data_IF_580248014781
#
_entry.id   IF_580248014781
#
_cell.length_a   1.000
_cell.length_b   1.000
_cell.length_c   1.000
_cell.angle_alpha   90.00
_cell.angle_beta   90.00
_cell.angle_gamma   90.00
#
_symmetry.space_group_name_H-M   'P 1'
#
loop_
_entity.id
_entity.type
_entity.pdbx_description
1 polymer ?
#
# COMPACT_ATOMS: atom_id res chain seq x y z
N UNK A 1 -13.70 -2.53 -6.69
CA UNK A 1 -13.58 -3.88 -6.42
C UNK A 1 -13.08 -4.25 -8.16
N UNK A 2 -13.75 -4.38 -9.14
CA UNK A 2 -13.12 -5.53 -10.37
C UNK A 2 -11.21 -4.57 -10.55
N UNK A 3 -10.47 -3.38 -10.16
CA UNK A 3 -9.42 -3.48 -10.75
C UNK A 3 -8.35 -4.16 -9.22
N UNK A 4 -9.13 -4.74 -8.08
CA UNK A 4 -7.94 -4.84 -6.68
C UNK A 4 -7.98 -5.69 -7.19
N UNK A 5 -6.45 -6.41 -6.65
CA UNK A 5 -5.90 -7.83 -6.76
C UNK A 5 -5.91 -8.04 -8.08
N UNK A 6 -5.40 -6.97 -9.09
CA UNK A 6 -4.82 -7.48 -10.31
C UNK A 6 -5.87 -8.01 -11.03
N UNK A 7 -7.44 -7.58 -10.67
CA UNK A 7 -8.57 -8.34 -11.63
C UNK A 7 -9.58 -9.41 -10.68
N UNK A 8 -8.60 -9.92 -9.32
CA UNK A 8 -9.17 -10.96 -8.68
C UNK A 8 -10.11 -10.91 -7.62
N UNK A 9 -9.63 -9.34 -6.83
CA UNK A 9 -10.33 -8.98 -6.18
C UNK A 9 -9.93 -9.93 -4.56
N UNK A 10 -8.47 -9.10 -4.12
CA UNK A 10 -8.04 -9.65 -2.45
C UNK A 10 -9.14 -9.38 -1.46
N UNK A 11 -10.27 -10.00 -1.38
CA UNK A 11 -11.39 -9.87 -0.47
C UNK A 11 -10.97 -9.34 0.55
N UNK A 12 -9.98 -10.34 1.59
CA UNK A 12 -9.97 -10.00 2.71
C UNK A 12 -8.15 -10.46 3.16
N UNK A 13 -7.53 -10.29 4.63
CA UNK A 13 -6.97 -11.30 4.81
C UNK A 13 -7.31 -12.27 6.00
N UNK A 14 -6.75 -13.46 6.05
CA UNK A 14 -7.52 -14.67 6.92
C UNK A 14 -6.12 -14.40 8.17
N UNK A 15 -5.88 -13.06 8.74
CA UNK A 15 -5.79 -12.97 9.59
C UNK A 15 -5.76 -12.88 11.24
N UNK A 16 -5.03 -12.98 12.45
CA UNK A 16 -5.84 -12.74 13.53
C UNK A 16 -6.29 -10.86 13.43
N UNK A 17 -7.26 -10.58 14.56
CA UNK A 17 -7.07 -9.30 15.02
C UNK A 17 -5.96 -8.16 14.85
N UNK A 18 -4.97 -8.86 16.07
CA UNK A 18 -3.94 -8.33 16.05
C UNK A 18 -2.83 -7.93 14.84
N UNK A 19 -2.84 -8.81 14.22
CA UNK A 19 -1.96 -9.14 13.10
C UNK A 19 -2.74 -7.69 12.05
N UNK A 20 -4.01 -7.68 11.74
CA UNK A 20 -5.23 -6.72 11.16
C UNK A 20 -4.61 -5.37 11.59
N UNK A 21 -4.73 -5.41 12.97
CA UNK A 21 -4.31 -3.67 13.51
C UNK A 21 -3.25 -3.38 13.69
N UNK A 22 -1.86 -4.23 13.72
CA UNK A 22 -0.73 -3.78 13.22
C UNK A 22 -0.67 -3.69 12.00
N UNK A 23 -1.40 -3.64 10.93
CA UNK A 23 -1.39 -3.71 9.05
C UNK A 23 -1.83 -2.27 8.80
N UNK A 24 -2.22 -1.46 10.09
CA UNK A 24 -3.08 0.11 9.44
C UNK A 24 -2.33 0.90 10.78
N UNK A 25 -1.65 1.76 10.13
CA UNK A 25 0.02 2.57 10.23
C UNK A 25 -1.05 4.00 10.93
N UNK A 26 -2.05 4.71 10.57
CA UNK A 26 -2.49 5.31 11.33
C UNK A 26 -4.01 4.85 11.49
N UNK A 27 -4.63 5.27 12.65
CA UNK A 27 -5.89 5.37 13.36
C UNK A 27 -6.76 4.19 13.71
N UNK A 28 -5.79 3.04 13.96
CA UNK A 28 -5.98 1.71 13.62
C UNK A 28 -7.39 1.49 15.46
N UNK A 29 -6.77 1.72 16.03
CA UNK A 29 -7.49 1.77 17.64
C UNK A 29 -8.79 2.33 16.92
N UNK A 30 -8.99 3.42 16.20
CA UNK A 30 -10.38 3.64 15.71
C UNK A 30 -11.15 2.67 15.27
N UNK A 31 -10.82 1.55 14.28
CA UNK A 31 -11.80 0.27 14.11
C UNK A 31 -11.70 -0.89 14.75
N UNK A 32 -10.83 -0.82 15.93
CA UNK A 32 -10.99 -1.91 17.34
C UNK A 32 -12.60 -2.80 17.23
N UNK A 33 -13.25 -1.70 17.44
CA UNK A 33 -14.89 -2.00 17.27
C UNK A 33 -15.29 -3.03 16.33
N UNK A 34 -15.47 -2.44 15.42
CA UNK A 34 -15.83 -2.81 13.67
C UNK A 34 -14.74 -3.96 13.64
N UNK A 35 -13.77 -4.00 13.33
CA UNK A 35 -13.03 -5.39 13.06
C UNK A 35 -13.24 -6.43 14.46
N UNK A 36 -13.69 -6.02 15.23
CA UNK A 36 -14.10 -7.07 16.10
C UNK A 36 -15.51 -7.68 16.02
N UNK A 37 -16.72 -6.73 15.60
CA UNK A 37 -18.10 -7.33 15.05
C UNK A 37 -18.02 -8.04 13.31
N UNK A 38 -17.12 -7.95 13.06
CA UNK A 38 -17.11 -8.21 11.74
C UNK A 38 -15.73 -8.42 11.15
N UNK A 39 -15.19 -9.83 11.58
CA UNK A 39 -13.55 -10.12 11.35
C UNK A 39 -13.62 -10.75 9.66
N UNK A 40 -12.32 -11.13 9.60
CA UNK A 40 -11.97 -11.72 8.01
C UNK A 40 -12.93 -13.19 7.43
N UNK A 41 -13.05 -13.88 9.12
CA UNK A 41 -13.34 -14.86 8.69
C UNK A 41 -15.00 -14.52 8.60
N UNK A 42 -15.36 -13.50 9.12
CA UNK A 42 -16.75 -13.13 8.98
C UNK A 42 -17.06 -12.95 7.47
N UNK A 43 -16.15 -12.32 7.12
CA UNK A 43 -16.14 -11.77 5.55
C UNK A 43 -16.00 -12.73 5.06
N UNK A 44 -15.18 -14.01 5.18
CA UNK A 44 -15.05 -14.95 4.30
C UNK A 44 -16.44 -15.85 4.31
N UNK A 45 -17.09 -16.10 5.71
CA UNK A 45 -18.23 -17.20 5.72
C UNK A 45 -19.23 -15.73 4.69
N UNK A 46 -19.99 -14.71 4.82
CA UNK A 46 -20.74 -13.65 4.44
C UNK A 46 -20.70 -14.17 2.37
N UNK A 47 -19.28 -14.22 2.18
CA UNK A 47 -19.10 -14.45 0.71
C UNK A 47 -19.18 -15.51 -0.01
N UNK A 48 -18.86 -17.27 1.13
CA UNK A 48 -19.05 -18.08 1.02
C UNK A 48 -20.62 -18.29 1.38
N UNK A 49 -21.60 -17.80 1.95
CA UNK A 49 -23.09 -17.84 2.10
C UNK A 49 -23.71 -17.57 1.31
N UNK A 50 -22.69 -16.37 0.28
CA UNK A 50 -23.53 -15.64 -1.41
C UNK A 50 -23.33 -17.16 -3.08
N UNK A 51 -22.87 -17.54 -2.20
CA UNK A 51 -22.07 -18.78 -3.56
C UNK A 51 -21.17 -18.39 -3.79
N UNK A 52 -20.09 -17.81 -2.98
CA UNK A 52 -18.63 -17.51 -3.61
C UNK A 52 -17.45 -18.16 -3.51
N UNK A 53 -16.64 -19.35 -3.81
CA UNK A 53 -15.82 -19.91 -3.42
C UNK A 53 -14.25 -18.87 -3.18
N UNK A 54 -14.05 -19.23 -2.02
CA UNK A 54 -12.45 -18.77 -1.55
C UNK A 54 -11.53 -19.36 -0.97
N UNK A 55 -10.43 -19.15 -1.72
CA UNK A 55 -9.12 -19.80 -1.20
C UNK A 55 -8.02 -18.62 -0.91
N UNK A 56 -7.31 -19.06 0.03
CA UNK A 56 -6.15 -18.13 0.88
C UNK A 56 -4.92 -18.58 0.06
N UNK A 57 -4.29 -17.99 -0.15
CA UNK A 57 -2.84 -17.45 -0.69
C UNK A 57 -2.07 -17.23 0.44
N UNK A 58 -0.59 -17.21 -0.51
CA UNK A 58 0.61 -16.86 0.54
C UNK A 58 0.36 -15.64 0.70
N UNK A 59 0.63 -15.28 2.78
CA UNK A 59 0.31 -14.28 3.16
C UNK A 59 -1.02 -13.91 3.75
N UNK A 60 -1.99 -15.11 3.60
CA UNK A 60 -2.90 -15.27 4.09
C UNK A 60 -4.13 -14.22 3.83
N UNK A 61 -3.62 -14.04 2.04
CA UNK A 61 -4.30 -13.46 1.22
C UNK A 61 -5.83 -14.19 0.66
N UNK A 62 -6.56 -13.75 0.78
CA UNK A 62 -8.27 -14.07 0.17
C UNK A 62 -8.42 -13.91 -0.74
N UNK A 63 -8.92 -14.45 -2.10
CA UNK A 63 -9.10 -14.90 -3.29
C UNK A 63 -10.35 -15.50 -3.89
N UNK A 64 -11.23 -15.07 -4.80
CA UNK A 64 -12.02 -16.10 -5.53
C UNK A 64 -10.85 -17.33 -5.84
N UNK A 65 -11.94 -18.33 -5.66
CA UNK A 65 -11.27 -19.62 -6.24
C UNK A 65 -10.95 -19.45 -7.84
N UNK A 66 -12.23 -18.58 -8.68
CA UNK A 66 -12.00 -18.38 -9.96
C UNK A 66 -10.87 -17.36 -10.39
N UNK A 67 -9.93 -16.66 -9.27
CA UNK A 67 -9.64 -15.48 -9.70
C UNK A 67 -9.89 -14.69 -10.39
N UNK A 68 -11.53 -14.19 -10.17
CA UNK A 68 -11.96 -12.98 -10.95
C UNK A 68 -12.84 -12.27 -9.84
N UNK A 69 -12.58 -10.88 -9.77
CA UNK A 69 -13.23 -10.01 -9.37
C UNK A 69 -14.94 -10.02 -9.27
N UNK A 70 -15.55 -10.13 -10.20
CA UNK A 70 -16.70 -10.07 -10.87
C UNK A 70 -17.37 -11.25 -10.02
N UNK A 71 -16.82 -12.11 -9.42
CA UNK A 71 -17.74 -13.34 -8.83
C UNK A 71 -17.82 -12.69 -7.35
N UNK A 72 -17.30 -11.42 -6.80
CA UNK A 72 -17.68 -11.30 -5.63
C UNK A 72 -18.75 -10.01 -6.19
N UNK A 73 -18.42 -9.06 -7.13
CA UNK A 73 -19.49 -7.88 -7.80
C UNK A 73 -20.91 -8.22 -7.69
N UNK A 74 -20.78 -9.54 -8.68
CA UNK A 74 -21.96 -10.34 -9.33
C UNK A 74 -23.00 -10.47 -8.05
N UNK A 75 -22.16 -11.31 -6.95
CA UNK A 75 -22.62 -11.91 -5.42
C UNK A 75 -23.60 -10.75 -5.19
N UNK A 76 -22.32 -9.97 -4.85
CA UNK A 76 -23.16 -8.62 -3.78
C UNK A 76 -24.04 -7.93 -5.20
N UNK A 77 -24.18 -7.87 -5.87
CA UNK A 77 -24.91 -7.68 -7.03
C UNK A 77 -26.85 -8.51 -6.71
N UNK A 78 -26.35 -9.44 -6.67
CA UNK A 78 -27.60 -10.65 -6.50
C UNK A 78 -28.47 -10.65 -5.53
N UNK A 79 -27.58 -10.41 -4.10
CA UNK A 79 -28.05 -10.30 -3.18
C UNK A 79 -28.66 -8.73 -2.43
N UNK A 80 -28.31 -7.68 -3.35
CA UNK A 80 -28.97 -6.33 -3.53
C UNK A 80 -30.44 -6.35 -4.08
N UNK A 81 -30.29 -7.38 -5.56
CA UNK A 81 -31.47 -8.05 -6.10
C UNK A 81 -32.81 -7.98 -4.98
N UNK A 82 -32.07 -9.43 -4.18
CA UNK A 82 -32.84 -10.09 -3.71
C UNK A 82 -33.46 -9.35 -2.44
N UNK A 83 -32.84 -8.50 -1.69
CA UNK A 83 -33.25 -7.59 -0.80
C UNK A 83 -34.00 -6.36 -1.15
N UNK A 84 -34.92 -6.26 -2.84
CA UNK A 84 -34.91 -5.31 -3.14
C UNK A 84 -34.77 -4.04 -3.07
N UNK A 85 -33.15 -4.12 -3.05
CA UNK A 85 -32.84 -2.42 -2.92
C UNK A 85 -32.69 -1.74 -4.31
N UNK A 86 -33.22 0.00 -3.95
CA UNK A 86 -33.43 0.38 -4.95
C UNK A 86 -32.04 1.33 -5.70
N UNK A 87 -31.55 0.93 -7.06
CA UNK A 87 -30.55 2.11 -7.67
C UNK A 87 -30.72 3.08 -8.26
N UNK A 88 -30.62 4.08 -7.84
CA UNK A 88 -30.26 5.42 -8.50
C UNK A 88 -28.83 5.69 -9.20
N UNK A 89 -29.24 6.19 -10.32
CA UNK A 89 -27.78 6.25 -11.28
C UNK A 89 -28.35 8.09 -11.32
N UNK A 90 -27.65 8.59 -9.86
CA UNK A 90 -27.52 9.71 -10.03
C UNK A 90 -26.17 10.18 -9.25
N UNK A 91 -25.47 11.51 -9.30
CA UNK A 91 -24.31 12.00 -8.61
C UNK A 91 -24.91 12.90 -6.98
N UNK A 92 -24.78 12.27 -6.02
CA UNK A 92 -24.87 13.04 -4.80
C UNK A 92 -24.12 14.90 -4.56
N UNK A 93 -24.95 15.71 -4.91
CA UNK A 93 -24.60 16.80 -4.53
C UNK A 93 -24.33 17.06 -2.87
N UNK A 94 -25.13 17.06 -2.19
CA UNK A 94 -25.16 17.40 -0.96
C UNK A 94 -26.00 16.54 0.19
N UNK A 95 -26.20 16.63 1.29
CA UNK A 95 -26.91 16.36 2.39
C UNK A 95 -27.47 17.40 2.73
N UNK A 96 -29.18 17.59 2.81
CA UNK A 96 -29.71 18.16 3.08
C UNK A 96 -30.28 17.63 4.82
N UNK A 97 -30.53 18.60 5.54
CA UNK A 97 -30.48 18.92 7.10
C UNK A 97 -31.58 19.78 7.95
N UNK A 98 -32.01 18.98 8.47
CA UNK A 98 -32.59 20.20 9.62
C UNK A 98 -32.64 19.85 11.25
N UNK A 99 -32.94 20.62 11.72
CA UNK A 99 -32.77 20.59 13.20
C UNK A 99 -31.79 19.51 13.81
N UNK A 100 -30.48 19.52 12.69
CA UNK A 100 -28.89 18.84 12.86
C UNK A 100 -29.40 17.46 12.57
N UNK A 101 -30.02 16.81 11.90
CA UNK A 101 -30.56 15.63 11.32
C UNK A 101 -30.97 15.46 10.15
N UNK A 102 -30.26 14.61 9.11
CA UNK A 102 -30.61 14.30 7.59
C UNK A 102 -32.00 14.18 7.56
N UNK A 103 -32.50 14.68 6.21
CA UNK A 103 -33.49 14.84 5.83
C UNK A 103 -33.85 13.99 4.05
N UNK A 104 -32.65 14.61 3.55
CA UNK A 104 -32.76 13.88 2.13
C UNK A 104 -31.05 14.28 1.88
N UNK A 105 -30.89 13.17 0.41
CA UNK A 105 -29.84 13.36 -0.15
C UNK A 105 -30.33 13.98 -2.23
N UNK A 106 -29.65 15.47 -1.82
CA UNK A 106 -29.87 16.21 -3.44
C UNK A 106 -29.00 15.23 -4.36
N UNK A 107 -29.34 15.17 -5.51
CA UNK A 107 -28.51 14.56 -6.56
C UNK A 107 -28.65 15.72 -7.58
N UNK A 108 -27.99 15.06 -8.88
CA UNK A 108 -28.03 16.05 -9.81
C UNK A 108 -29.42 15.82 -10.48
N UNK A 109 -30.47 15.04 -10.24
CA UNK A 109 -31.42 14.72 -11.00
C UNK A 109 -32.89 14.90 -10.16
N UNK A 110 -32.54 14.44 -8.93
CA UNK A 110 -33.38 13.97 -8.22
C UNK A 110 -33.13 14.31 -6.63
N UNK A 111 -34.12 14.67 -6.00
CA UNK A 111 -34.00 14.99 -4.39
C UNK A 111 -34.14 13.16 -3.54
N UNK A 112 -33.74 12.96 -2.35
CA UNK A 112 -33.64 11.32 -2.22
C UNK A 112 -33.88 11.38 -0.60
N UNK A 113 -35.38 11.37 -0.45
CA UNK A 113 -35.65 11.80 1.33
C UNK A 113 -34.97 10.47 2.10
N UNK A 114 -34.55 10.71 2.93
CA UNK A 114 -33.84 9.83 4.07
C UNK A 114 -34.18 9.98 5.29
N UNK A 115 -34.02 9.40 6.11
CA UNK A 115 -33.80 9.59 8.29
C UNK A 115 -32.68 8.89 8.13
N UNK A 116 -31.40 8.65 7.45
CA UNK A 116 -30.31 8.33 7.72
C UNK A 116 -29.29 7.96 6.66
N UNK A 117 -28.39 8.44 6.27
CA UNK A 117 -27.18 7.93 5.21
C UNK A 117 -26.14 7.99 5.51
N UNK A 118 -25.86 6.55 4.59
CA UNK A 118 -24.20 6.07 4.78
C UNK A 118 -23.62 6.58 3.90
N UNK A 119 -22.55 7.51 4.29
CA UNK A 119 -21.50 8.06 2.84
C UNK A 119 -20.29 7.28 2.98
N UNK A 120 -20.28 6.25 1.71
CA UNK A 120 -19.47 5.49 1.33
C UNK A 120 -18.99 5.84 -0.26
N UNK A 121 -18.10 6.52 -0.16
CA UNK A 121 -17.89 6.81 -1.55
C UNK A 121 -16.48 6.74 -2.12
N UNK A 122 -15.35 6.23 -1.14
CA UNK A 122 -14.39 6.08 -1.29
C UNK A 122 -13.31 7.31 -1.30
N UNK A 123 -12.40 7.06 -1.84
CA UNK A 123 -11.33 7.91 -1.73
C UNK A 123 -10.83 8.85 -2.69
N UNK A 124 -9.75 9.38 -3.25
CA UNK A 124 -9.38 10.05 -4.04
C UNK A 124 -8.01 9.54 -5.16
N UNK A 125 -7.73 8.00 -4.66
CA UNK A 125 -7.33 7.41 -5.81
C UNK A 125 -8.28 6.47 -6.89
N UNK A 126 -7.31 6.35 -8.00
CA UNK A 126 -8.40 5.54 -9.06
C UNK A 126 -9.44 6.52 -9.17
N UNK A 127 -9.16 7.43 -9.80
CA UNK A 127 -10.74 8.84 -10.13
C UNK A 127 -11.56 7.96 -11.06
N UNK A 128 -11.13 7.68 -11.99
CA UNK A 128 -11.90 6.55 -13.39
C UNK A 128 -12.92 5.60 -12.87
N UNK A 129 -12.70 5.15 -11.26
CA UNK A 129 -13.62 4.17 -10.75
C UNK A 129 -14.91 4.81 -9.83
N UNK A 130 -14.38 6.32 -9.97
CA UNK A 130 -15.66 7.27 -9.34
C UNK A 130 -15.54 7.48 -7.91
N UNK A 131 -14.35 7.23 -7.86
CA UNK A 131 -13.11 8.13 -6.43
C UNK A 131 -12.86 9.10 -6.94
N UNK A 132 -14.39 10.59 -6.79
CA UNK A 132 -13.73 11.79 -7.50
C UNK A 132 -13.89 12.74 -5.96
N UNK A 133 -13.85 11.86 -4.58
CA UNK A 133 -13.90 13.26 -3.89
C UNK A 133 -14.84 13.91 -3.41
N UNK A 134 -16.07 13.69 -4.23
CA UNK A 134 -17.40 14.12 -3.73
C UNK A 134 -18.01 14.24 -2.27
N UNK A 135 -17.52 12.85 -1.41
CA UNK A 135 -17.83 12.61 -0.38
C UNK A 135 -17.10 13.60 0.75
N UNK A 136 -15.64 13.59 0.54
CA UNK A 136 -15.18 14.82 1.17
C UNK A 136 -16.12 16.10 1.40
N UNK A 137 -16.02 16.42 -0.17
CA UNK A 137 -16.50 18.15 0.37
C UNK A 137 -18.19 17.76 0.95
N UNK A 138 -18.97 16.97 0.55
CA UNK A 138 -20.20 16.79 1.18
C UNK A 138 -19.92 16.33 2.82
N UNK A 139 -18.83 15.78 3.59
CA UNK A 139 -18.42 15.63 4.47
C UNK A 139 -18.15 17.52 5.25
N UNK A 140 -17.01 17.81 4.63
CA UNK A 140 -16.83 19.03 4.91
C UNK A 140 -18.06 20.37 4.84
N UNK A 141 -18.96 20.32 4.16
CA UNK A 141 -20.13 21.26 4.27
C UNK A 141 -21.00 21.00 5.24
N UNK A 142 -21.40 19.73 5.62
CA UNK A 142 -21.35 19.09 7.19
C UNK A 142 -20.79 19.50 8.26
N UNK A 143 -20.02 20.32 8.03
CA UNK A 143 -18.78 20.72 9.38
C UNK A 143 -18.15 19.40 10.02
N UNK A 144 -17.71 18.81 8.97
CA UNK A 144 -16.55 17.24 9.14
C UNK A 144 -15.36 17.95 9.07
N UNK A 145 -14.08 17.94 9.68
CA UNK A 145 -13.05 18.23 9.61
C UNK A 145 -12.38 17.57 8.54
N UNK A 146 -11.80 17.20 7.17
CA UNK A 146 -11.23 16.72 6.32
C UNK A 146 -9.28 17.17 6.66
N UNK A 147 -9.25 15.75 7.10
CA UNK A 147 -7.70 15.55 7.10
C UNK A 147 -7.01 14.96 5.42
N UNK A 148 -6.18 15.99 5.03
CA UNK A 148 -6.18 16.29 3.96
C UNK A 148 -5.76 15.22 3.05
N UNK A 149 -6.11 14.48 1.37
CA UNK A 149 -5.75 13.62 1.34
C UNK A 149 -4.76 13.18 0.30
N UNK A 150 -4.48 12.23 0.67
CA UNK A 150 -2.91 11.81 0.24
C UNK A 150 -3.05 10.51 -0.18
N UNK A 151 -2.02 10.03 -1.74
CA UNK A 151 -1.55 8.93 -1.96
C UNK A 151 -1.18 7.80 -0.76
N UNK A 152 -1.16 6.67 -0.53
CA UNK A 152 -0.83 5.04 0.31
C UNK A 152 -0.95 4.58 -0.85
N UNK A 153 0.04 3.44 0.05
CA UNK A 153 0.45 2.35 -1.14
C UNK A 153 0.74 3.11 -2.41
N UNK A 154 1.84 4.01 -2.33
CA UNK A 154 2.12 4.46 -3.87
C UNK A 154 3.68 4.28 -4.37
N UNK A 155 4.11 3.87 -5.56
CA UNK A 155 5.48 4.03 -5.76
C UNK A 155 6.33 5.50 -5.26
N UNK A 156 7.60 5.38 -5.26
CA UNK A 156 8.17 6.33 -4.80
C UNK A 156 9.52 7.02 -5.61
N UNK A 157 9.04 7.76 -5.64
CA UNK A 157 10.48 8.65 -7.43
C UNK A 157 12.00 8.41 -6.21
N UNK A 158 12.63 8.38 -7.23
CA UNK A 158 14.22 8.30 -6.58
C UNK A 158 15.26 9.61 -7.22
N UNK A 159 16.07 10.16 -6.32
CA UNK A 159 17.31 10.98 -7.22
C UNK A 159 18.27 9.85 -8.06
N UNK A 160 18.64 10.90 -9.09
CA UNK A 160 19.66 9.72 -9.61
C UNK A 160 19.27 8.83 -10.77
N UNK A 161 20.27 8.21 -11.40
CA UNK A 161 20.32 7.99 -12.52
C UNK A 161 20.27 5.82 -12.17
N UNK A 162 20.55 5.81 -11.09
CA UNK A 162 20.31 4.29 -10.61
C UNK A 162 18.91 3.01 -11.07
N UNK A 163 17.93 4.04 -10.49
CA UNK A 163 16.43 3.34 -10.95
C UNK A 163 16.44 3.23 -12.03
N UNK A 164 16.31 4.20 -13.09
CA UNK A 164 16.24 4.09 -14.65
C UNK A 164 17.49 3.03 -15.07
N UNK A 165 18.34 2.88 -14.80
CA UNK A 165 19.49 1.63 -15.58
C UNK A 165 19.09 0.24 -14.73
N UNK A 166 18.29 0.46 -13.60
CA UNK A 166 17.71 -1.35 -13.43
C UNK A 166 15.91 -1.34 -13.31
N UNK A 167 15.79 -0.50 -14.47
CA UNK A 167 14.36 -0.51 -14.92
C UNK A 167 13.27 -2.18 -15.03
N UNK A 168 12.47 -2.36 -14.25
CA UNK A 168 11.65 -3.51 -14.36
C UNK A 168 12.41 -4.49 -13.38
N UNK A 169 13.34 -4.19 -12.85
CA UNK A 169 14.40 -5.49 -12.05
C UNK A 169 13.41 -5.74 -10.75
N UNK A 170 12.83 -6.92 -10.41
CA UNK A 170 12.27 -7.25 -9.25
C UNK A 170 13.30 -8.00 -8.53
N UNK A 171 13.88 -7.31 -7.12
CA UNK A 171 14.29 -8.09 -6.30
C UNK A 171 13.70 -8.79 -5.22
N UNK A 172 13.80 -10.00 -5.13
CA UNK A 172 12.85 -10.78 -3.99
C UNK A 172 14.29 -10.90 -3.00
N UNK A 173 13.15 -11.36 -1.45
CA UNK A 173 14.22 -12.01 -0.46
C UNK A 173 15.62 -10.52 -0.12
N UNK A 174 15.04 -8.97 0.05
CA UNK A 174 15.65 -8.56 0.23
C UNK A 174 14.65 -7.33 1.85
N UNK A 175 15.93 -7.05 2.29
CA UNK A 175 15.78 -6.16 3.32
C UNK A 175 15.69 -4.56 3.24
N UNK A 176 14.63 -4.03 3.40
CA UNK A 176 14.13 -2.37 3.22
C UNK A 176 13.95 -2.16 4.50
N UNK A 177 15.13 -0.60 4.97
CA UNK A 177 14.98 0.31 5.80
C UNK A 177 14.60 1.83 5.27
N UNK A 178 13.92 2.20 5.79
CA UNK A 178 13.39 4.16 5.19
C UNK A 178 14.06 4.54 6.35
N UNK A 179 14.65 5.51 6.35
CA UNK A 179 15.20 6.89 6.91
C UNK A 179 14.38 7.96 7.11
N UNK A 180 14.16 8.82 8.07
CA UNK A 180 13.95 10.07 7.69
C UNK A 180 15.15 10.96 8.33
N UNK A 181 15.29 12.99 7.65
CA UNK A 181 16.57 13.62 7.64
C UNK A 181 16.87 13.22 8.88
N UNK A 182 16.30 13.30 9.92
CA UNK A 182 16.65 13.04 11.15
C UNK A 182 17.87 11.38 11.62
N UNK A 183 17.69 10.55 10.61
CA UNK A 183 18.32 9.27 10.62
C UNK A 183 17.30 8.26 11.27
N UNK A 184 16.44 8.48 11.91
CA UNK A 184 15.71 7.78 12.57
C UNK A 184 15.12 6.61 11.29
N UNK A 185 15.19 5.29 11.87
CA UNK A 185 13.90 4.31 10.73
C UNK A 185 12.48 4.18 11.32
N UNK A 186 12.00 5.04 10.13
CA UNK A 186 10.39 5.15 10.14
C UNK A 186 9.94 3.79 9.69
N UNK A 187 10.65 2.77 8.84
CA UNK A 187 9.91 1.95 8.20
C UNK A 187 11.19 0.74 8.39
N UNK A 188 10.87 -0.50 8.44
CA UNK A 188 12.11 -1.96 8.08
C UNK A 188 10.90 -2.55 7.91
N UNK A 189 11.27 -3.02 6.69
CA UNK A 189 10.80 -4.98 6.34
C UNK A 189 11.51 -5.62 5.53
N UNK A 190 11.00 -7.02 5.17
CA UNK A 190 11.55 -7.48 4.40
C UNK A 190 10.59 -8.52 3.24
N UNK A 191 11.16 -8.37 2.27
CA UNK A 191 10.62 -8.87 0.64
C UNK A 191 10.80 -8.70 -0.44
N UNK A 192 9.99 -8.04 -1.53
CA UNK A 192 10.01 -7.74 -2.74
C UNK A 192 10.25 -6.07 -2.93
N UNK A 193 10.75 -6.15 -3.93
CA UNK A 193 10.82 -4.15 -4.25
C UNK A 193 11.18 -4.35 -5.69
N UNK A 194 10.82 -3.21 -6.83
CA UNK A 194 11.07 -3.39 -7.92
C UNK A 194 11.42 -1.83 -8.26
N UNK A 195 12.50 -2.00 -9.02
CA UNK A 195 12.55 -0.59 -9.65
C UNK A 195 12.03 -0.34 -11.18
N UNK A 196 11.88 1.17 -11.35
CA UNK A 196 10.93 1.42 -12.24
C UNK A 196 11.97 2.49 -12.39
N UNK A 197 11.78 3.25 -13.91
CA UNK A 197 12.24 4.26 -14.32
C UNK A 197 12.74 5.58 -13.73
N UNK A 198 11.56 5.44 -13.13
CA UNK A 198 11.28 7.35 -12.13
C UNK A 198 11.79 6.58 -10.45
N UNK A 199 11.98 5.29 -9.89
CA UNK A 199 12.44 5.31 -8.75
C UNK A 199 11.95 3.77 -8.50
N UNK A 200 11.35 3.32 -7.02
CA UNK A 200 11.34 2.34 -6.70
C UNK A 200 9.38 1.71 -6.47
N UNK A 201 9.05 0.65 -6.48
CA UNK A 201 7.30 0.21 -6.41
C UNK A 201 8.18 -1.26 -5.72
N UNK A 202 7.36 -2.17 -5.48
CA UNK A 202 6.60 -3.36 -5.10
C UNK A 202 6.09 -3.22 -3.73
N UNK A 203 6.16 -5.14 -3.17
CA UNK A 203 5.37 -4.56 -1.95
C UNK A 203 5.67 -3.98 -0.88
N UNK A 204 7.20 -3.83 -0.64
CA UNK A 204 7.90 -3.04 0.26
C UNK A 204 7.58 -1.83 0.09
N UNK A 205 7.70 -1.38 -0.85
CA UNK A 205 8.14 0.11 -1.09
C UNK A 205 6.34 0.92 -0.67
N UNK A 206 5.52 0.04 -1.18
CA UNK A 206 4.09 0.61 -1.11
C UNK A 206 3.86 0.27 0.27
N UNK A 207 3.89 -0.36 1.27
CA UNK A 207 3.90 -0.42 2.47
C UNK A 207 4.72 0.62 3.22
N UNK A 208 6.18 0.61 2.76
CA UNK A 208 6.86 1.82 3.09
C UNK A 208 6.18 3.13 2.47
N UNK A 209 5.50 3.67 1.84
CA UNK A 209 4.97 4.89 1.64
C UNK A 209 3.67 5.59 2.52
N UNK A 210 3.18 4.45 3.10
CA UNK A 210 2.16 4.22 4.48
C UNK A 210 2.58 5.37 5.38
N UNK A 211 4.08 5.28 5.96
CA UNK A 211 4.68 5.80 6.68
C UNK A 211 5.16 7.15 6.78
N UNK A 212 5.66 7.48 4.97
CA UNK A 212 5.85 8.72 4.39
C UNK A 212 4.82 9.94 4.56
N UNK A 213 4.27 10.57 5.46
CA UNK A 213 3.40 10.97 5.99
C UNK A 213 4.00 12.87 5.04
N UNK A 214 4.73 13.12 5.35
CA UNK A 214 5.23 14.44 5.61
C UNK A 214 6.32 14.44 3.96
N UNK A 215 6.37 15.50 3.29
CA UNK A 215 7.37 15.65 2.07
C UNK A 215 8.07 16.83 2.38
N UNK A 216 7.19 17.56 2.71
CA UNK A 216 7.60 19.23 3.21
C UNK A 216 8.99 19.72 3.69
N UNK A 217 9.97 19.71 3.95
CA UNK A 217 10.82 19.82 4.59
C UNK A 217 11.33 18.82 5.52
N UNK A 218 10.97 17.30 5.11
CA UNK A 218 11.30 16.59 5.13
C UNK A 218 12.38 15.61 4.31
N UNK A 219 13.40 14.88 4.43
CA UNK A 219 14.11 14.31 3.55
C UNK A 219 14.33 12.76 3.81
N UNK A 220 13.72 11.09 3.25
CA UNK A 220 13.71 10.00 3.34
C UNK A 220 14.97 9.82 1.76
N UNK A 221 15.82 8.60 2.85
CA UNK A 221 16.46 7.62 1.55
C UNK A 221 16.21 6.17 2.61
N UNK A 222 15.84 5.22 1.52
CA UNK A 222 15.30 4.03 1.54
C UNK A 222 17.32 3.52 1.76
N UNK A 223 17.33 2.29 2.47
CA UNK A 223 18.67 1.46 2.60
C UNK A 223 17.62 0.02 1.95
N UNK A 224 18.97 -0.57 0.92
CA UNK A 224 18.09 -2.37 0.87
C UNK A 224 19.44 -2.97 0.91
N UNK A 225 19.13 -3.91 1.73
CA UNK A 225 20.10 -5.22 2.12
C UNK A 225 19.83 -6.00 1.01
N UNK A 226 20.58 -5.72 -0.02
CA UNK A 226 20.55 -7.08 -1.18
C UNK A 226 21.06 -8.35 -0.49
N UNK A 227 21.47 -8.72 0.58
CA UNK A 227 22.18 -9.90 0.97
C UNK A 227 21.25 -9.97 2.81
N UNK A 228 20.49 -9.93 3.12
CA UNK A 228 19.87 -10.32 4.42
C UNK A 228 20.03 -11.10 5.23
N UNK A 229 20.92 -12.20 4.52
CA UNK A 229 20.66 -13.51 5.19
C UNK A 229 22.07 -13.90 5.66
N UNK A 230 23.42 -12.94 4.93
CA UNK A 230 24.56 -13.18 5.61
C UNK A 230 24.97 -11.52 6.05
N UNK A 231 25.70 -11.95 7.31
CA UNK A 231 26.40 -10.57 8.01
C UNK A 231 27.44 -10.21 6.98
N UNK A 232 28.32 -9.09 7.05
CA UNK A 232 29.25 -8.07 6.76
C UNK A 232 30.41 -9.14 6.44
N UNK A 233 30.83 -9.85 7.69
CA UNK A 233 31.88 -10.66 7.31
C UNK A 233 31.45 -12.38 6.26
N UNK A 234 30.60 -12.87 6.89
CA UNK A 234 30.19 -13.89 6.16
C UNK A 234 29.96 -13.43 4.80
N UNK A 235 29.51 -11.88 4.13
CA UNK A 235 29.81 -11.65 2.79
C UNK A 235 30.86 -11.14 2.53
N UNK A 236 32.30 -10.62 3.20
CA UNK A 236 33.11 -10.46 2.75
C UNK A 236 34.20 -11.83 2.61
N UNK A 237 33.64 -13.25 2.83
CA UNK A 237 34.13 -14.13 3.21
C UNK A 237 33.15 -14.75 1.91
N UNK A 238 32.43 -14.87 1.70
CA UNK A 238 31.79 -15.07 0.53
C UNK A 238 32.25 -14.55 -1.05
N UNK A 239 32.53 -13.07 -0.69
CA UNK A 239 32.69 -12.62 -2.35
C UNK A 239 34.56 -13.29 -2.44
N UNK A 240 34.84 -13.28 -1.10
CA UNK A 240 36.80 -13.90 -1.35
C UNK A 240 36.55 -15.36 -1.72
N UNK A 241 36.07 -16.07 -1.76
CA UNK A 241 35.50 -17.11 -1.75
C UNK A 241 35.60 -16.95 -3.85
N UNK A 242 34.64 -16.47 -3.97
CA UNK A 242 33.93 -16.36 -5.41
C UNK A 242 35.03 -15.72 -6.40
N UNK A 243 36.36 -14.92 -6.10
CA UNK A 243 37.14 -14.28 -6.08
C UNK A 243 38.56 -15.58 -6.80
N UNK A 244 38.66 -16.60 -4.88
CA UNK A 244 39.80 -17.28 -5.20
C UNK A 244 39.07 -18.61 -6.03
N UNK A 245 38.06 -18.56 -6.22
CA UNK A 245 37.59 -19.79 -7.22
C UNK A 245 37.74 -19.14 -8.84
N UNK A 246 37.39 -18.07 -9.16
CA UNK A 246 37.65 -17.30 -10.67
C UNK A 246 38.89 -16.31 -10.48
N UNK A 247 40.19 -16.42 -9.73
CA UNK A 247 40.99 -15.16 -9.81
C UNK A 247 41.23 -14.40 -11.49
N UNK A 248 41.16 -15.02 -12.57
CA UNK A 248 41.38 -14.19 -14.18
C UNK A 248 40.07 -13.70 -14.50
N UNK A 249 39.08 -13.99 -13.63
CA UNK A 249 37.53 -13.33 -14.45
C UNK A 249 37.47 -12.31 -13.87
N UNK A 250 36.70 -11.36 -14.82
CA UNK A 250 36.26 -9.49 -14.82
C UNK A 250 35.40 -9.86 -13.50
N UNK A 251 35.61 -8.52 -12.72
CA UNK A 251 34.75 -8.47 -11.47
C UNK A 251 33.18 -8.09 -11.74
N UNK A 252 32.87 -8.05 -13.39
CA UNK A 252 31.37 -8.15 -13.67
C UNK A 252 30.76 -9.30 -12.91
N UNK A 253 31.51 -10.26 -14.05
CA UNK A 253 31.30 -11.34 -13.85
C UNK A 253 30.95 -12.49 -12.24
N UNK A 254 31.60 -11.83 -11.66
CA UNK A 254 31.84 -11.96 -10.06
C UNK A 254 30.80 -11.26 -9.57
N UNK A 255 30.24 -10.00 -9.60
CA UNK A 255 29.18 -9.58 -9.51
C UNK A 255 27.92 -10.18 -9.89
N UNK A 256 27.78 -10.91 -10.90
CA UNK A 256 26.75 -11.41 -11.89
C UNK A 256 26.54 -12.35 -11.05
N UNK A 257 27.21 -13.08 -10.34
CA UNK A 257 27.38 -14.25 -9.27
C UNK A 257 26.41 -13.52 -8.14
N UNK A 258 26.57 -12.35 -7.68
CA UNK A 258 25.87 -11.90 -6.80
C UNK A 258 24.78 -11.18 -6.49
N UNK A 259 24.46 -10.44 -7.49
CA UNK A 259 23.00 -9.82 -7.67
C UNK A 259 22.84 -9.89 -9.18
N UNK A 260 21.74 -9.53 -9.55
CA UNK A 260 21.11 -9.34 -10.88
C UNK A 260 21.84 -8.58 -12.22
N UNK A 261 21.61 -9.62 -13.04
CA UNK A 261 22.71 -9.09 -14.19
C UNK A 261 22.90 -7.41 -14.58
N UNK A 262 21.21 -7.01 -14.59
CA UNK A 262 21.17 -5.65 -14.20
C UNK A 262 21.82 -4.46 -13.60
N UNK A 263 21.76 -5.12 -12.41
CA UNK A 263 22.34 -4.84 -10.68
C UNK A 263 23.72 -4.79 -10.99
N UNK A 264 24.52 -5.15 -11.55
CA UNK A 264 25.86 -5.82 -11.22
C UNK A 264 26.67 -4.14 -11.31
N UNK A 265 26.33 -3.78 -12.78
CA UNK A 265 27.12 -2.55 -13.30
C UNK A 265 27.31 -1.44 -12.71
N UNK A 266 25.78 -1.47 -12.28
CA UNK A 266 25.43 -0.05 -10.77
C UNK A 266 26.02 -0.58 -9.45
N UNK A 267 25.60 -1.49 -9.39
CA UNK A 267 26.72 -2.36 -7.75
C UNK A 267 28.16 -2.28 -7.72
N UNK A 268 29.00 -2.16 -9.07
CA UNK A 268 30.21 -2.66 -9.24
C UNK A 268 30.51 -0.93 -9.18
N UNK A 269 30.05 0.11 -9.95
CA UNK A 269 30.01 1.87 -9.72
C UNK A 269 29.76 2.42 -8.99
N UNK A 270 28.89 2.03 -7.50
CA UNK A 270 28.92 2.21 -6.82
C UNK A 270 29.77 1.83 -5.50
N UNK A 271 30.92 0.73 -6.23
CA UNK A 271 31.75 0.50 -5.20
C UNK A 271 33.07 0.76 -6.06
N UNK A 272 33.48 1.82 -6.80
CA UNK A 272 34.23 2.57 -7.60
C UNK A 272 34.88 0.99 -8.44
N UNK A 273 34.30 0.37 -9.17
CA UNK A 273 34.96 -0.56 -9.72
C UNK A 273 34.27 -0.17 -11.33
N UNK A 274 35.09 -1.03 -12.45
CA UNK A 274 34.60 -0.52 -14.08
C UNK A 274 34.03 -1.58 -14.48
N UNK A 275 33.99 -3.11 -12.71
CA UNK A 275 33.53 -4.49 -14.12
C UNK A 275 34.53 -5.12 -14.93
N UNK A 276 35.79 -4.45 -15.07
CA UNK A 276 36.54 -4.86 -15.80
C UNK A 276 38.00 -4.96 -15.06
N UNK A 277 38.14 -4.93 -14.27
CA UNK A 277 38.85 -5.34 -13.30
C UNK A 277 39.18 -6.71 -13.16
N UNK A 278 40.76 -7.93 -13.27
CA UNK A 278 40.48 -9.11 -12.57
C UNK A 278 40.30 -9.40 -11.11
N UNK A 279 39.55 -10.24 -10.78
CA UNK A 279 39.23 -10.68 -9.65
C UNK A 279 40.45 -10.61 -8.66
N UNK A 280 41.48 -11.41 -9.14
CA UNK A 280 43.08 -11.08 -8.28
C UNK A 280 43.85 -9.80 -8.24
N UNK A 281 43.27 -8.90 -8.64
CA UNK A 281 43.64 -7.50 -8.49
C UNK A 281 42.60 -6.98 -7.82
N UNK A 282 41.84 -7.00 -7.15
CA UNK A 282 40.84 -6.44 -6.45
C UNK A 282 41.38 -6.35 -4.95
N UNK A 283 41.87 -5.11 -4.96
CA UNK A 283 42.17 -4.45 -3.50
C UNK A 283 41.62 -5.07 -2.23
N UNK A 284 41.53 -4.99 -0.78
CA UNK A 284 41.02 -5.19 0.19
C UNK A 284 40.08 -4.10 0.62
N UNK A 285 40.10 -2.87 0.11
CA UNK A 285 39.52 -1.48 0.50
C UNK A 285 38.11 -1.64 -0.59
N UNK A 286 39.14 -2.08 -2.12
CA UNK A 286 37.67 -2.38 -3.02
C UNK A 286 36.96 -3.50 -3.00
N UNK A 287 37.16 -4.34 -2.18
CA UNK A 287 35.93 -5.64 -1.97
C UNK A 287 35.33 -4.80 -0.40
N UNK A 288 35.83 -4.24 0.32
CA UNK A 288 35.09 -4.10 1.65
C UNK A 288 34.05 -2.95 1.07
N UNK A 289 34.45 -1.94 -0.12
CA UNK A 289 33.28 -0.95 -0.77
C UNK A 289 32.44 -1.83 -1.26
N UNK A 290 32.53 -3.15 -2.03
CA UNK A 290 31.77 -3.95 -2.73
C UNK A 290 30.55 -4.28 -1.59
N UNK A 291 31.22 -4.94 -0.29
CA UNK A 291 30.47 -5.44 0.74
C UNK A 291 29.57 -4.61 1.33
N UNK A 292 30.24 -3.41 1.37
CA UNK A 292 29.00 -1.74 1.79
C UNK A 292 28.28 -1.69 0.70
N UNK A 293 28.23 -1.63 -0.64
CA UNK A 293 27.10 -1.19 -1.32
C UNK A 293 26.27 -2.45 -1.37
N UNK A 294 26.99 -3.63 -1.35
CA UNK A 294 25.73 -5.16 -1.18
C UNK A 294 24.62 -4.63 0.35
N UNK A 295 25.39 -4.70 1.45
CA UNK A 295 24.75 -4.11 2.58
C UNK A 295 23.58 -3.19 2.73
N UNK A 296 24.28 -1.95 1.81
CA UNK A 296 23.61 -0.59 2.57
C UNK A 296 23.51 -0.20 0.88
N UNK A 297 22.60 -0.81 0.47
CA UNK A 297 21.93 -0.16 -1.19
C UNK A 297 21.43 1.26 -0.64
N UNK A 298 21.53 2.09 -0.31
CA UNK A 298 20.54 3.58 -0.19
C UNK A 298 20.32 4.15 -1.99
N UNK A 299 19.04 4.98 -1.37
CA UNK A 299 18.86 5.79 -2.95
C UNK A 299 17.83 6.62 -1.97
N UNK A 300 18.02 8.18 -2.48
CA UNK A 300 17.51 9.56 -2.07
C UNK A 300 15.59 9.12 -2.43
N UNK A 301 14.74 9.36 -1.43
CA UNK A 301 13.35 9.85 -2.26
C UNK A 301 13.06 10.97 -2.18
N UNK A 302 12.83 11.24 -3.59
CA UNK A 302 12.24 12.49 -3.84
C UNK A 302 10.80 12.95 -3.47
N UNK A 303 10.07 12.24 -3.24
CA UNK A 303 8.39 12.11 -3.41
C UNK A 303 7.67 10.66 -3.79
N UNK A 304 6.81 11.07 -3.13
CA UNK A 304 5.60 9.54 -4.06
C UNK A 304 5.34 9.86 -5.14
N UNK A 305 4.88 9.04 -6.28
CA UNK A 305 3.64 9.14 -7.38
C UNK A 305 2.84 9.66 -7.15
N UNK A 306 1.90 10.93 -8.08
CA UNK A 306 1.05 10.94 -8.01
C UNK A 306 -0.11 10.11 -7.04
N UNK A 307 -1.15 10.88 -6.44
CA UNK A 307 -2.50 10.12 -5.68
C UNK A 307 -2.90 9.33 -6.52
N UNK A 308 -3.55 9.67 -8.21
CA UNK A 308 -4.09 8.58 -8.82
C UNK A 308 -3.33 7.58 -9.32
N UNK A 309 -1.90 6.96 -8.64
CA UNK A 309 -1.51 6.10 -9.14
C UNK A 309 -1.17 5.05 -7.73
N UNK A 310 -1.54 6.30 -6.88
CA UNK A 310 -1.81 5.50 -5.77
C UNK A 310 -3.25 3.98 -5.09
N UNK A 311 -2.93 2.90 -4.46
CA UNK A 311 -3.43 1.80 -4.33
C UNK A 311 -4.32 2.16 -3.53
N UNK A 312 -4.51 3.30 -2.33
CA UNK A 312 -5.61 3.56 -1.58
C UNK A 312 -5.39 5.07 -1.31
N UNK A 313 -6.06 5.83 -0.50
CA UNK A 313 -6.46 7.29 -0.19
C UNK A 313 -6.01 7.24 1.16
N UNK A 314 -4.82 7.44 1.66
CA UNK A 314 -4.84 7.97 3.12
C UNK A 314 -5.37 9.64 3.37
N UNK A 315 -5.77 9.58 4.60
CA UNK A 315 -6.96 10.98 4.83
C UNK A 315 -8.07 11.09 4.73
N UNK A 316 -9.39 11.85 4.92
CA UNK A 316 -10.59 11.66 4.53
C UNK A 316 -10.77 12.41 6.10
N UNK A 317 -12.25 11.46 6.16
CA UNK A 317 -13.12 12.35 7.40
C UNK A 317 -12.51 11.76 8.56
N UNK A 318 -12.15 13.14 9.44
CA UNK A 318 -11.35 13.06 11.07
C UNK A 318 -12.32 12.06 11.83
N UNK A 319 -12.00 10.81 11.90
CA UNK A 319 -11.59 9.35 12.66
C UNK A 319 -12.41 10.07 14.41
N UNK A 320 -12.21 11.04 15.09
CA UNK A 320 -12.23 11.92 16.07
C UNK A 320 -13.32 12.02 16.00
N UNK A 321 -14.15 12.56 14.69
CA UNK A 321 -15.20 13.31 14.73
C UNK A 321 -16.43 12.17 14.60
N UNK A 322 -16.11 10.78 14.46
CA UNK A 322 -17.03 9.74 14.05
C UNK A 322 -17.05 8.97 15.70
N UNK A 323 -18.36 8.02 15.78
CA UNK A 323 -18.34 7.00 16.41
C UNK A 323 -17.99 6.09 16.64
N UNK A 324 -17.04 5.40 16.64
CA UNK A 324 -16.45 4.15 16.68
C UNK A 324 -17.17 2.61 16.26
N UNK A 325 -18.07 2.85 17.28
CA UNK A 325 -19.00 1.83 17.49
C UNK A 325 -20.14 1.38 16.28
N UNK A 326 -20.50 2.58 15.43
CA UNK A 326 -21.60 2.68 15.02
C UNK A 326 -21.12 3.18 13.73
N UNK A 327 -20.16 4.14 13.27
CA UNK A 327 -19.66 4.53 12.23
C UNK A 327 -20.96 5.97 11.98
N UNK A 328 -21.28 6.18 13.42
CA UNK A 328 -22.18 7.59 13.40
C UNK A 328 -21.69 8.83 13.26
N UNK A 329 -21.97 9.72 12.51
CA UNK A 329 -21.33 11.53 12.60
C UNK A 329 -21.55 11.82 14.01
N UNK A 330 -21.07 11.91 14.63
CA UNK A 330 -20.93 13.15 16.13
C UNK A 330 -21.76 14.60 15.92
N UNK A 331 -21.85 15.33 14.68
CA UNK A 331 -22.18 16.09 14.20
C UNK A 331 -23.40 15.99 13.73
N UNK A 332 -23.63 15.18 12.38
CA UNK A 332 -25.22 15.20 12.15
C UNK A 332 -25.71 13.94 12.57
N UNK A 333 -26.93 14.12 13.27
CA UNK A 333 -27.69 12.80 13.44
C UNK A 333 -28.23 12.10 12.30
N UNK A 334 -27.89 10.42 11.88
CA UNK A 334 -28.46 9.86 10.79
C UNK A 334 -27.89 10.06 9.66
N UNK A 335 -26.37 10.84 10.42
CA UNK A 335 -25.34 10.49 9.09
C UNK A 335 -24.53 9.83 9.45
N UNK A 336 -23.83 8.98 8.49
CA UNK A 336 -22.49 7.30 9.00
C UNK A 336 -21.59 7.60 7.46
N UNK A 337 -20.63 7.03 8.11
CA UNK A 337 -19.39 6.93 7.06
C UNK A 337 -18.87 5.37 6.86
N UNK A 338 -18.50 4.86 5.64
CA UNK A 338 -18.29 3.23 5.64
C UNK A 338 -16.54 3.30 4.82
N UNK A 339 -15.92 3.28 5.07
CA UNK A 339 -14.74 2.30 4.11
C UNK A 339 -14.32 3.86 3.69
N UNK A 340 -13.45 4.16 2.89
CA UNK A 340 -12.03 4.95 2.38
C UNK A 340 -11.96 6.31 2.75
N UNK A 341 -13.47 6.32 3.08
CA UNK A 341 -13.91 8.07 2.85
C UNK A 341 -13.39 8.88 4.21
N UNK A 342 -13.28 7.84 5.54
CA UNK A 342 -12.60 8.05 6.44
C UNK A 342 -11.07 7.80 6.10
N UNK A 343 -10.72 8.62 7.40
CA UNK A 343 -8.52 8.55 7.25
C UNK A 343 -8.36 7.86 8.35
N UNK A 344 -8.79 6.04 7.55
CA UNK A 344 -8.01 4.80 7.53
C UNK A 344 -7.55 4.50 6.51
N UNK A 345 -5.87 4.08 6.77
CA UNK A 345 -5.60 3.24 5.69
C UNK A 345 -4.71 1.93 5.98
N UNK A 346 -4.67 0.67 5.62
CA UNK A 346 -3.50 -0.18 5.83
C UNK A 346 -2.96 -0.59 4.93
N UNK A 347 -2.04 -1.49 4.89
CA UNK A 347 -1.32 -2.28 3.76
C UNK A 347 -1.75 -3.08 2.79
N UNK A 348 -0.54 -3.52 1.48
CA UNK A 348 -1.44 -4.34 0.66
C UNK A 348 -1.85 -5.47 1.46
N UNK A 349 -2.39 -6.76 0.91
CA UNK A 349 -2.38 -7.80 1.41
C UNK A 349 -4.16 -8.64 1.73
N UNK A 350 -5.46 -7.32 1.36
CA UNK A 350 -6.66 -7.61 1.81
C UNK A 350 -7.32 -6.44 2.79
N UNK A 351 -6.43 -6.01 3.47
CA UNK A 351 -7.00 -4.97 4.52
C UNK A 351 -7.66 -4.34 4.48
N UNK A 352 -7.65 -3.59 3.42
CA UNK A 352 -8.44 -1.80 2.76
C UNK A 352 -9.46 -2.31 2.59
N UNK A 353 -9.96 -4.24 2.30
CA UNK A 353 -11.31 -4.27 1.69
C UNK A 353 -11.76 -4.54 2.65
N UNK A 354 -11.20 -5.51 3.46
CA UNK A 354 -11.67 -5.85 5.21
C UNK A 354 -11.91 -4.42 6.04
N UNK A 355 -11.24 -3.31 6.31
CA UNK A 355 -11.72 -2.01 6.72
C UNK A 355 -13.36 -1.40 5.96
N UNK A 356 -13.27 -1.75 4.82
CA UNK A 356 -14.64 -1.29 4.30
C UNK A 356 -15.88 -2.20 4.44
N UNK A 357 -15.83 -3.76 4.64
CA UNK A 357 -16.70 -4.69 5.04
C UNK A 357 -16.89 -4.18 6.18
N UNK A 358 -16.07 -4.06 7.38
CA UNK A 358 -16.53 -3.52 8.50
C UNK A 358 -17.05 -2.64 9.08
N UNK A 359 -16.90 -1.35 8.78
CA UNK A 359 -17.59 -0.21 8.71
C UNK A 359 -18.83 0.14 7.60
#
# INVERSE_FOLDING_TARGET
MNITGKGRCNVTNDCDRETLLASIPGNGRFLYGALTRFTPRDTMAFFEALGVSLKVERGNRVFPVSDSAFDITNALERELKRRRVRWARDRALHIETENGAVTAVQGEKDAYPAQAVILATGGVSYPGTGSTGDGYRIAEALGHTIVPPRGSLVPLVCAGEDCPAMQGLSLRNVAVTVYNGKKKAVFRDFGELLFTHFGVSGPLVLSASAHLRRWEGEHYTIEIDLKPALDEQKLDARVLRDIGENPNREMGTIAAGLVPHSMAPVVLRRAGLTGSEKANSLTKEQRRALVQVLKHFTLELTGPRPVSEAIVTAGGVKVGEVTPNTMASKRVRGLFFAGEVLDVDAYTGGFNLQIAWAT
#
